data_IF_632165635234
#
_entry.id   IF_632165635234
#
_cell.length_a   1.000
_cell.length_b   1.000
_cell.length_c   1.000
_cell.angle_alpha   90.00
_cell.angle_beta   90.00
_cell.angle_gamma   90.00
#
_symmetry.space_group_name_H-M   'P 1'
#
loop_
_entity.id
_entity.type
_entity.pdbx_description
1 polymer ?
#
# COMPACT_ATOMS: atom_id res chain seq x y z
N UNK A 1 18.77 -0.15 -11.19
CA UNK A 1 18.91 -0.60 -9.77
C UNK A 1 19.53 0.68 -9.07
N UNK A 2 21.03 1.72 -9.40
CA UNK A 2 21.12 2.69 -9.12
C UNK A 2 20.44 3.53 -9.10
N UNK A 3 19.16 4.32 -9.74
CA UNK A 3 18.31 5.18 -9.44
C UNK A 3 17.52 4.74 -7.89
N UNK A 4 16.70 3.39 -7.90
CA UNK A 4 15.87 2.97 -6.63
C UNK A 4 16.50 2.69 -5.37
N UNK A 5 18.51 2.98 -5.44
CA UNK A 5 18.76 2.66 -4.28
C UNK A 5 19.40 4.24 -3.99
N UNK A 6 19.05 5.10 -4.63
CA UNK A 6 19.48 6.57 -4.43
C UNK A 6 18.53 7.00 -3.43
N UNK A 7 17.22 7.05 -3.50
CA UNK A 7 15.98 7.26 -3.05
C UNK A 7 15.50 6.63 -1.55
N UNK A 8 15.53 5.21 -2.04
CA UNK A 8 15.73 4.42 -1.06
C UNK A 8 16.31 5.01 0.15
N UNK A 9 17.74 4.96 -0.19
CA UNK A 9 19.08 5.23 0.69
C UNK A 9 18.25 6.47 1.26
N UNK A 10 18.19 7.18 0.55
CA UNK A 10 17.68 8.58 1.28
C UNK A 10 16.22 8.58 2.00
N UNK A 11 15.33 8.33 1.48
CA UNK A 11 14.04 7.82 2.61
C UNK A 11 14.80 7.08 3.79
N UNK A 12 15.38 6.65 4.24
CA UNK A 12 15.93 5.78 4.90
C UNK A 12 16.51 6.69 5.88
N UNK A 13 17.22 7.73 5.25
CA UNK A 13 18.05 8.56 6.30
C UNK A 13 17.05 9.75 6.62
N UNK A 14 16.12 10.09 6.07
CA UNK A 14 15.31 11.05 6.05
C UNK A 14 14.17 10.68 7.48
N UNK A 15 13.59 9.50 7.27
CA UNK A 15 12.60 8.78 8.14
C UNK A 15 13.04 8.32 9.19
N UNK A 16 14.59 7.70 9.67
CA UNK A 16 15.12 6.91 10.44
C UNK A 16 15.30 5.97 10.50
N UNK A 17 14.63 5.01 9.38
CA UNK A 17 14.18 4.15 9.25
C UNK A 17 15.61 2.70 8.60
N UNK A 18 15.01 1.65 8.85
CA UNK A 18 16.10 0.77 8.76
C UNK A 18 15.56 -0.42 7.97
N UNK A 19 15.99 -0.43 6.39
CA UNK A 19 15.15 -1.44 5.85
C UNK A 19 16.08 -2.09 4.93
N UNK A 20 15.82 -2.92 4.28
CA UNK A 20 16.28 -3.81 3.09
C UNK A 20 15.63 -3.39 1.86
N UNK A 21 16.13 -3.06 0.93
CA UNK A 21 15.49 -3.04 -0.61
C UNK A 21 15.81 -4.77 -1.23
N UNK A 22 15.08 -5.05 -1.93
CA UNK A 22 14.61 -6.24 -2.43
C UNK A 22 14.62 -6.53 -4.29
N UNK A 23 15.28 -6.69 -5.14
CA UNK A 23 14.26 -6.81 -6.18
C UNK A 23 13.80 -8.57 -6.50
N UNK A 24 14.19 -9.02 -5.97
CA UNK A 24 13.61 -10.89 -5.86
C UNK A 24 12.41 -10.59 -5.01
N UNK A 25 11.46 -10.43 -5.83
CA UNK A 25 9.91 -10.72 -5.13
C UNK A 25 9.45 -12.26 -4.35
N UNK A 26 8.89 -11.70 -3.75
CA UNK A 26 8.38 -13.16 -2.87
C UNK A 26 7.50 -14.00 -3.55
N UNK A 27 7.30 -15.30 -3.19
CA UNK A 27 6.47 -16.15 -3.57
C UNK A 27 5.30 -16.15 -3.61
N UNK A 28 4.19 -16.20 -4.64
CA UNK A 28 2.90 -15.47 -4.78
C UNK A 28 2.93 -14.05 -5.33
N UNK A 29 3.86 -13.19 -5.03
CA UNK A 29 3.67 -11.93 -5.61
C UNK A 29 4.45 -11.64 -7.19
N UNK A 30 4.81 -12.28 -7.59
CA UNK A 30 5.68 -12.59 -8.91
C UNK A 30 5.45 -11.51 -9.53
N UNK A 31 4.35 -11.58 -9.91
CA UNK A 31 3.26 -10.00 -11.17
C UNK A 31 2.90 -8.71 -9.94
N UNK A 32 3.12 -8.68 -8.60
CA UNK A 32 3.10 -7.58 -8.11
C UNK A 32 4.52 -6.68 -8.85
N UNK A 33 3.87 -5.11 -9.00
CA UNK A 33 4.86 -4.04 -9.12
C UNK A 33 6.23 -4.12 -7.96
N UNK A 34 5.30 -3.80 -6.49
CA UNK A 34 6.28 -3.90 -5.43
C UNK A 34 5.52 -4.61 -4.02
N UNK A 35 5.94 -4.70 -3.43
CA UNK A 35 5.59 -4.72 -1.73
C UNK A 35 6.62 -4.79 -0.47
N UNK A 36 5.75 -4.51 0.59
CA UNK A 36 6.10 -4.08 1.59
C UNK A 36 6.34 -5.47 3.06
N UNK A 37 6.91 -5.85 3.38
CA UNK A 37 6.66 -6.92 4.34
C UNK A 37 7.71 -6.21 5.49
N UNK A 38 6.92 -6.19 6.28
CA UNK A 38 7.06 -5.56 7.74
C UNK A 38 7.72 -6.51 9.16
N UNK A 39 7.85 -7.90 8.68
CA UNK A 39 8.51 -8.90 9.61
C UNK A 39 9.78 -8.30 9.00
N UNK A 40 10.22 -9.08 7.65
CA UNK A 40 11.80 -8.98 7.33
C UNK A 40 12.52 -7.17 7.55
N UNK A 41 10.93 -5.94 7.16
CA UNK A 41 11.13 -5.11 6.90
C UNK A 41 12.17 -4.77 5.24
N UNK A 42 11.96 -5.14 4.55
CA UNK A 42 12.17 -5.50 3.06
C UNK A 42 10.79 -4.70 2.51
N UNK A 43 11.74 -3.55 1.81
CA UNK A 43 10.82 -3.21 0.44
C UNK A 43 11.20 -3.85 -0.66
N UNK A 44 10.49 -4.78 -1.17
CA UNK A 44 10.47 -5.38 -2.76
C UNK A 44 9.94 -4.68 -3.64
N UNK A 45 10.85 -4.39 -5.20
CA UNK A 45 10.15 -3.71 -5.96
C UNK A 45 10.82 -5.05 -7.17
N UNK A 46 9.72 -5.04 -8.52
CA UNK A 46 9.90 -6.02 -9.30
C UNK A 46 10.21 -5.01 -10.30
N UNK A 47 11.75 -5.08 -10.31
CA UNK A 47 12.71 -4.27 -11.53
C UNK A 47 12.71 -5.11 -12.60
N UNK A 48 12.03 -6.22 -12.94
CA UNK A 48 12.21 -6.93 -14.04
C UNK A 48 10.73 -6.71 -14.77
N UNK A 49 9.47 -6.28 -14.17
CA UNK A 49 8.36 -6.42 -14.64
C UNK A 49 7.93 -4.52 -14.73
N UNK A 50 9.08 -3.66 -14.39
CA UNK A 50 9.30 -2.65 -14.31
C UNK A 50 10.26 -2.06 -15.62
N UNK A 51 10.76 -2.73 -16.14
CA UNK A 51 12.46 -2.56 -16.72
C UNK A 51 11.76 -1.36 -18.15
N UNK A 52 10.77 -1.77 -18.47
CA UNK A 52 10.17 -0.87 -19.68
C UNK A 52 9.33 0.17 -19.27
N UNK A 53 8.89 0.59 -18.19
CA UNK A 53 7.88 1.41 -17.48
C UNK A 53 9.19 2.24 -17.17
N UNK A 54 7.88 3.83 -17.67
CA UNK A 54 8.76 5.05 -16.85
C UNK A 54 8.91 5.34 -15.76
N UNK A 55 10.13 5.76 -15.75
CA UNK A 55 10.73 6.20 -14.74
C UNK A 55 9.69 6.98 -13.61
N UNK A 56 8.80 7.80 -13.85
CA UNK A 56 7.37 8.08 -12.65
C UNK A 56 7.00 6.58 -12.45
N UNK A 57 6.66 5.84 -13.38
CA UNK A 57 6.17 4.57 -12.64
C UNK A 57 7.12 4.03 -11.76
N UNK A 58 8.15 3.34 -12.25
CA UNK A 58 9.14 3.13 -11.43
C UNK A 58 8.98 3.67 -9.62
N UNK A 59 9.57 4.93 -9.75
CA UNK A 59 9.81 5.54 -8.94
C UNK A 59 8.36 6.27 -7.73
N UNK A 60 6.69 5.65 -8.42
CA UNK A 60 5.41 5.79 -7.64
C UNK A 60 5.43 4.83 -7.26
N UNK A 61 5.79 3.03 -7.38
CA UNK A 61 5.75 2.21 -6.45
C UNK A 61 6.90 1.90 -5.45
N UNK A 62 8.13 2.37 -5.89
CA UNK A 62 9.16 2.37 -4.69
C UNK A 62 8.33 3.51 -3.31
N UNK A 63 7.94 4.67 -3.74
CA UNK A 63 7.43 5.78 -2.74
C UNK A 63 6.09 5.16 -2.17
N UNK A 64 5.43 4.51 -2.58
CA UNK A 64 4.37 3.85 -2.45
C UNK A 64 4.79 2.70 -1.17
N UNK A 65 5.46 1.89 -1.60
CA UNK A 65 5.79 0.92 -0.72
C UNK A 65 6.77 1.26 0.65
N UNK A 66 7.66 2.08 0.68
CA UNK A 66 8.46 3.19 1.17
C UNK A 66 7.61 3.89 2.46
N UNK A 67 5.90 4.04 1.85
CA UNK A 67 5.03 4.73 2.59
C UNK A 67 4.53 4.05 3.42
N UNK A 68 4.48 2.40 3.14
CA UNK A 68 3.92 1.71 3.73
C UNK A 68 5.20 1.39 4.89
N UNK A 69 5.98 0.72 4.89
CA UNK A 69 7.18 1.09 5.55
C UNK A 69 6.87 1.87 6.92
N UNK A 70 6.96 3.01 6.38
CA UNK A 70 6.76 4.48 7.82
C UNK A 70 5.46 3.79 8.43
N UNK A 71 4.47 3.25 7.46
CA UNK A 71 3.01 3.37 8.12
C UNK A 71 2.99 1.72 9.10
N UNK A 72 3.68 0.87 8.79
CA UNK A 72 3.61 -0.12 9.69
C UNK A 72 4.90 0.15 10.77
N UNK A 73 5.82 0.86 10.43
CA UNK A 73 7.27 0.70 11.77
C UNK A 73 6.79 2.03 12.38
N UNK A 74 6.24 3.05 12.10
CA UNK A 74 6.52 4.58 12.92
C UNK A 74 4.78 4.53 12.94
N UNK A 75 4.08 4.10 13.56
CA UNK A 75 2.63 4.29 14.01
C UNK A 75 2.06 5.89 14.42
N UNK A 76 2.91 6.19 15.21
CA UNK A 76 3.02 7.76 16.17
C UNK A 76 2.70 8.66 14.98
N UNK A 77 3.92 8.49 13.95
CA UNK A 77 3.56 9.63 12.96
C UNK A 77 2.46 9.77 12.16
N UNK A 78 1.07 8.52 12.07
CA UNK A 78 0.11 8.84 11.29
C UNK A 78 -1.30 8.75 12.53
N UNK A 79 -2.24 9.41 11.91
CA UNK A 79 -3.69 9.42 12.50
C UNK A 79 -3.93 7.69 13.01
N UNK A 80 -5.19 7.95 13.47
CA UNK A 80 -6.20 6.53 13.60
C UNK A 80 -6.81 5.94 13.06
N UNK A 81 -7.01 6.62 12.10
CA UNK A 81 -7.94 5.73 10.91
C UNK A 81 -6.58 5.37 9.92
N UNK A 82 -5.68 5.96 9.82
CA UNK A 82 -4.77 4.73 9.17
C UNK A 82 -4.01 3.98 10.02
N UNK A 83 -3.94 4.00 11.30
CA UNK A 83 -3.00 3.43 12.22
C UNK A 83 -4.24 1.95 12.15
N UNK A 84 -5.30 2.18 12.27
CA UNK A 84 -6.31 1.05 12.65
C UNK A 84 -6.32 0.48 10.74
N UNK A 85 -6.74 0.74 9.98
CA UNK A 85 -6.32 0.58 8.14
C UNK A 85 -5.24 -0.21 7.88
N UNK A 86 -4.38 0.15 8.47
CA UNK A 86 -3.06 -1.22 7.69
C UNK A 86 -3.32 -2.58 8.20
N UNK A 87 -4.07 -2.77 9.23
CA UNK A 87 -4.30 -4.37 10.33
C UNK A 87 -5.29 -4.81 9.29
N UNK A 88 -5.65 -3.97 7.93
CA UNK A 88 -7.07 -4.78 7.36
C UNK A 88 -6.67 -4.79 5.99
N UNK A 89 -6.97 -5.78 4.89
CA UNK A 89 -6.79 -5.82 3.65
C UNK A 89 -8.27 -6.26 2.91
N UNK A 90 -8.91 -5.32 2.41
CA UNK A 90 -10.16 -5.35 1.52
C UNK A 90 -10.33 -5.65 -0.27
N UNK A 91 -10.51 -6.88 -0.49
CA UNK A 91 -10.23 -7.19 -2.09
C UNK A 91 -11.32 -6.77 -2.24
N UNK A 92 -11.33 -6.41 -3.86
CA UNK A 92 -12.49 -6.19 -4.79
C UNK A 92 -13.57 -7.26 -4.94
N UNK A 93 -13.20 -8.31 -4.68
CA UNK A 93 -14.36 -9.70 -4.47
C UNK A 93 -15.05 -9.44 -3.18
N UNK A 94 -14.75 -8.98 -2.33
CA UNK A 94 -15.29 -8.68 -0.84
C UNK A 94 -14.53 -9.76 -0.14
N UNK A 95 -13.15 -10.47 -0.59
CA UNK A 95 -12.28 -11.54 0.67
C UNK A 95 -11.94 -10.24 1.29
N UNK A 96 -11.55 -10.31 2.30
CA UNK A 96 -10.78 -9.44 3.41
C UNK A 96 -10.19 -10.05 4.52
N UNK A 97 -9.26 -9.72 4.75
CA UNK A 97 -7.84 -10.17 5.59
C UNK A 97 -7.75 -9.36 6.60
N UNK A 98 -7.72 -9.77 7.84
CA UNK A 98 -7.38 -9.23 9.40
C UNK A 98 -5.58 -9.48 9.96
N UNK A 99 -4.89 -8.87 9.94
CA UNK A 99 -3.73 -9.38 10.88
C UNK A 99 -3.64 -8.97 12.36
N UNK A 100 -3.50 -10.38 12.69
CA UNK A 100 -3.31 -10.93 14.07
C UNK A 100 -2.09 -11.13 14.14
N UNK A 101 -1.09 -10.90 15.44
CA UNK A 101 0.12 -11.65 16.21
C UNK A 101 0.86 -12.06 14.09
N UNK A 102 0.83 -11.25 13.46
CA UNK A 102 1.93 -11.70 12.08
C UNK A 102 0.97 -12.88 11.23
N UNK A 103 0.01 -12.95 11.75
CA UNK A 103 -0.67 -13.80 10.81
C UNK A 103 -2.24 -13.30 10.02
N UNK A 104 -2.62 -13.28 8.93
CA UNK A 104 -3.40 -13.13 8.07
C UNK A 104 -4.95 -13.96 8.49
N UNK A 105 -5.87 -13.10 9.25
CA UNK A 105 -7.12 -14.11 9.25
C UNK A 105 -7.94 -13.89 7.93
N UNK A 106 -8.30 -14.89 7.40
CA UNK A 106 -9.36 -14.63 6.32
C UNK A 106 -11.22 -14.79 6.38
N UNK A 107 -11.57 -13.74 5.77
CA UNK A 107 -12.88 -14.15 5.85
C UNK A 107 -13.81 -13.50 4.46
N UNK A 108 -14.93 -13.13 4.23
CA UNK A 108 -16.15 -13.22 3.26
C UNK A 108 -17.08 -12.26 3.62
N UNK A 109 -17.39 -10.82 3.16
CA UNK A 109 -17.96 -10.14 3.56
C UNK A 109 -19.26 -9.79 1.97
N UNK A 110 -20.43 -10.02 2.20
CA UNK A 110 -21.27 -9.95 0.72
C UNK A 110 -22.01 -8.65 0.45
N UNK A 111 -21.62 -8.41 -0.50
CA UNK A 111 -21.83 -7.28 -1.27
C UNK A 111 -21.27 -7.20 -2.55
N UNK A 112 -21.83 -5.98 -3.42
CA UNK A 112 -21.39 -6.06 -5.21
C UNK A 112 -19.58 -5.91 -5.33
N UNK A 113 -19.08 -6.48 -6.45
CA UNK A 113 -17.46 -6.10 -6.87
C UNK A 113 -17.43 -4.75 -7.05
N UNK A 114 -18.71 -4.17 -7.30
CA UNK A 114 -18.38 -2.09 -7.62
C UNK A 114 -18.28 -1.27 -6.44
N UNK A 115 -18.99 -2.45 -5.20
CA UNK A 115 -18.88 -1.37 -3.87
C UNK A 115 -17.55 -1.99 -3.23
N UNK A 116 -16.91 -3.13 -3.29
CA UNK A 116 -15.65 -3.27 -3.00
C UNK A 116 -14.51 -2.88 -3.43
N UNK A 117 -14.69 -2.78 -4.96
CA UNK A 117 -13.50 -2.10 -5.79
C UNK A 117 -13.74 -0.80 -5.45
N UNK A 118 -14.47 -0.41 -4.99
CA UNK A 118 -14.87 1.41 -4.17
C UNK A 118 -13.42 0.96 -2.83
N UNK A 119 -13.97 0.07 -2.07
CA UNK A 119 -13.24 0.24 -0.88
C UNK A 119 -11.89 -0.16 -0.90
N UNK A 120 -11.30 -1.01 -1.43
CA UNK A 120 -10.05 -1.51 -2.07
C UNK A 120 -9.48 -0.13 -2.73
N UNK A 121 -9.89 0.36 -3.43
CA UNK A 121 -9.24 1.58 -4.22
C UNK A 121 -9.47 2.61 -3.19
N UNK A 122 -9.95 2.61 -1.92
CA UNK A 122 -10.13 3.66 -1.24
C UNK A 122 -9.99 3.67 -0.02
N UNK A 123 -9.15 2.60 0.52
CA UNK A 123 -8.56 2.19 1.93
C UNK A 123 -7.81 3.02 2.49
N UNK A 124 -7.82 3.72 3.44
CA UNK A 124 -7.24 4.91 4.17
C UNK A 124 -5.82 4.96 4.14
N UNK A 125 -5.07 3.63 3.95
CA UNK A 125 -3.28 3.64 4.34
C UNK A 125 -2.79 3.71 2.83
N UNK A 126 -3.65 2.77 2.01
CA UNK A 126 -3.79 2.80 0.42
C UNK A 126 -3.87 4.33 -0.27
N UNK A 127 -4.57 5.30 0.25
CA UNK A 127 -4.89 6.48 -0.22
C UNK A 127 -3.95 7.26 -0.08
N UNK A 128 -3.25 7.11 1.55
CA UNK A 128 -2.21 8.00 1.86
C UNK A 128 -1.25 7.76 1.13
N UNK A 129 -0.93 6.28 1.05
CA UNK A 129 0.56 6.00 0.13
C UNK A 129 0.37 6.25 -1.22
N UNK A 130 -0.74 5.92 -2.42
CA UNK A 130 -0.92 6.48 -3.11
C UNK A 130 -0.44 8.24 -3.75
N UNK A 131 -0.84 8.87 -2.39
CA UNK A 131 -0.88 10.48 -2.69
C UNK A 131 0.40 10.64 -2.18
N UNK A 132 1.14 10.44 -1.00
CA UNK A 132 2.54 10.39 -1.03
C UNK A 132 3.19 10.02 -2.04
N UNK A 133 3.47 8.91 -2.75
CA UNK A 133 4.20 8.44 -3.65
C UNK A 133 3.73 9.18 -4.74
N UNK A 134 2.37 9.59 -5.31
CA UNK A 134 2.41 11.03 -6.39
C UNK A 134 3.06 12.15 -6.03
N UNK A 135 3.03 12.54 -4.93
CA UNK A 135 3.71 13.89 -4.66
C UNK A 135 5.38 13.65 -4.76
N UNK A 136 6.28 13.08 -4.25
CA UNK A 136 7.48 12.63 -4.41
C UNK A 136 7.98 12.58 -5.92
N UNK A 137 6.59 11.53 -6.36
CA UNK A 137 7.76 11.09 -8.23
C UNK A 137 7.49 12.58 -8.83
N UNK A 138 6.17 13.06 -8.75
CA UNK A 138 6.44 14.47 -9.00
C UNK A 138 7.29 15.11 -8.61
N UNK A 139 7.61 15.61 -7.48
CA UNK A 139 8.67 16.56 -7.08
C UNK A 139 9.93 15.96 -8.04
N UNK A 140 10.39 14.89 -8.36
CA UNK A 140 11.62 13.76 -9.01
C UNK A 140 11.31 14.25 -10.36
N UNK A 141 10.49 13.85 -11.35
CA UNK A 141 10.08 13.57 -12.55
C UNK A 141 9.39 14.72 -13.08
N UNK A 142 8.61 15.32 -12.40
CA UNK A 142 7.88 16.53 -12.98
C UNK A 142 6.57 16.06 -12.67
N UNK A 143 5.49 17.27 -13.38
CA UNK A 143 4.42 16.75 -13.83
C UNK A 143 4.14 16.08 -14.94
N UNK A 144 3.28 15.38 -15.66
CA UNK A 144 2.97 14.71 -16.54
C UNK A 144 1.91 14.10 -16.57
N UNK A 145 0.97 13.94 -18.11
CA UNK A 145 -0.15 13.24 -18.19
C UNK A 145 -0.48 11.60 -17.19
N UNK A 146 1.09 11.06 -18.13
CA UNK A 146 1.26 9.40 -17.45
C UNK A 146 1.24 9.03 -15.98
N UNK A 147 1.92 10.33 -15.30
CA UNK A 147 2.03 10.54 -13.79
C UNK A 147 0.36 10.56 -13.43
N UNK A 148 -0.39 11.43 -13.72
CA UNK A 148 -1.75 11.90 -13.35
C UNK A 148 -2.51 10.41 -13.43
N UNK A 149 -2.43 10.13 -14.62
CA UNK A 149 -2.65 8.37 -15.20
C UNK A 149 -3.02 7.71 -14.31
N UNK A 150 -1.41 7.39 -13.97
CA UNK A 150 -1.28 5.87 -12.57
C UNK A 150 -1.92 6.65 -11.42
N UNK A 151 -1.91 7.72 -10.68
CA UNK A 151 -2.07 8.29 -10.16
C UNK A 151 -3.63 8.19 -10.00
N UNK A 152 -5.02 8.83 -10.97
CA UNK A 152 -6.10 8.19 -10.80
C UNK A 152 -6.40 6.75 -10.96
N UNK A 153 -5.69 5.87 -11.45
CA UNK A 153 -5.95 4.70 -11.53
C UNK A 153 -6.12 3.91 -10.37
N UNK A 154 -4.89 4.38 -9.00
CA UNK A 154 -4.83 3.69 -8.10
C UNK A 154 -5.95 4.78 -6.71
N UNK A 155 -6.80 5.53 -7.24
CA UNK A 155 -7.12 6.43 -6.35
C UNK A 155 -9.16 6.29 -6.50
N UNK A 156 -10.20 6.42 -5.65
CA UNK A 156 -11.36 6.29 -5.45
C UNK A 156 -11.81 7.08 -6.35
N UNK A 157 -12.68 6.67 -7.05
CA UNK A 157 -13.39 7.34 -8.14
C UNK A 157 -14.26 8.71 -6.82
N UNK A 158 -15.02 8.39 -5.64
CA UNK A 158 -15.54 9.25 -5.12
C UNK A 158 -14.59 8.85 -3.26
N UNK A 159 -14.69 9.83 -2.62
CA UNK A 159 -14.49 9.90 -1.61
C UNK A 159 -15.29 9.19 -0.42
N UNK A 160 -14.58 7.69 0.26
CA UNK A 160 -15.32 7.36 1.31
C UNK A 160 -15.44 7.61 2.88
N UNK A 161 -16.00 8.06 3.16
CA UNK A 161 -16.28 8.58 4.27
C UNK A 161 -15.97 7.40 5.59
N UNK A 162 -14.89 7.87 6.78
CA UNK A 162 -14.07 7.21 7.38
C UNK A 162 -14.72 6.12 8.11
N UNK A 163 -16.07 6.79 8.64
CA UNK A 163 -16.73 6.31 8.99
C UNK A 163 -17.57 4.58 8.20
N UNK A 164 -17.76 4.64 7.24
CA UNK A 164 -17.49 3.51 6.36
C UNK A 164 -16.97 2.20 6.93
N UNK A 165 -15.41 2.52 6.87
CA UNK A 165 -14.42 1.79 6.82
C UNK A 165 -14.07 1.81 8.51
N UNK A 166 -14.47 2.11 9.16
CA UNK A 166 -15.44 2.06 10.68
C UNK A 166 -15.72 0.79 11.16
N UNK A 167 -17.17 0.74 10.22
CA UNK A 167 -17.81 -0.40 10.09
C UNK A 167 -17.92 -1.83 9.30
N UNK A 168 -16.68 -1.91 8.45
CA UNK A 168 -16.20 -2.41 7.62
C UNK A 168 -15.13 -3.52 8.24
N UNK A 169 -14.19 -2.08 9.00
CA UNK A 169 -13.33 -3.60 9.99
C UNK A 169 -14.01 -3.76 11.42
N UNK A 170 -15.19 -3.18 11.51
CA UNK A 170 -15.85 -3.93 12.61
C UNK A 170 -16.61 -5.50 12.22
N UNK A 171 -17.14 -5.32 10.61
CA UNK A 171 -17.45 -6.68 10.31
C UNK A 171 -16.82 -7.91 10.17
N UNK A 172 -15.37 -7.00 9.80
CA UNK A 172 -14.16 -8.34 9.80
C UNK A 172 -13.85 -8.63 10.87
N UNK A 173 -14.09 -8.27 12.04
CA UNK A 173 -13.60 -8.00 13.58
C UNK A 173 -14.31 -9.17 13.99
N UNK A 174 -15.70 -9.19 13.91
CA UNK A 174 -17.03 -10.42 13.76
C UNK A 174 -16.59 -11.31 13.41
N UNK A 175 -16.40 -11.09 12.01
CA UNK A 175 -15.88 -12.12 11.01
C UNK A 175 -14.83 -13.43 11.65
N UNK A 176 -14.29 -12.52 12.41
CA UNK A 176 -13.03 -13.17 12.48
C UNK A 176 -12.33 -13.37 13.62
N UNK A 177 -13.26 -13.29 14.59
CA UNK A 177 -13.66 -13.82 16.44
C UNK A 177 -13.42 -14.83 16.16
N UNK A 178 -12.21 -15.65 17.09
CA UNK A 178 -11.79 -16.77 17.48
C UNK A 178 -11.59 -18.00 16.54
N UNK A 179 -10.79 -16.71 15.30
CA UNK A 179 -10.05 -17.79 14.39
C UNK A 179 -8.51 -17.90 14.71
N UNK A 180 -8.05 -17.38 15.77
CA UNK A 180 -6.86 -17.48 16.15
C UNK A 180 -6.22 -18.59 17.05
#
# INVERSE_FOLDING_TARGET
MTEYKKYFDAYCREHGLNLYLSFEMPAGYKTAKGTFDASSRTVFINAEGLDKESEYERMFYLFHELRHASQYLEPERFNETINRSVQYIIMFDGTCYKLVENHYLKCKLEGSEGYFTSLYLGQPHEVDANTFAYEQTRKICGDSAGLKELFDFWMPRQAILNGTYDRIFSLIDEKTKGMT
#
